data_IF_211500957627
#
_entry.id   IF_211500957627
#
_cell.length_a   1.000
_cell.length_b   1.000
_cell.length_c   1.000
_cell.angle_alpha   90.00
_cell.angle_beta   90.00
_cell.angle_gamma   90.00
#
_symmetry.space_group_name_H-M   'P 1'
#
loop_
_entity.id
_entity.type
_entity.pdbx_description
1 polymer ?
#
# COMPACT_ATOMS: atom_id res chain seq x y z
N UNK A 1 -3.37 5.52 0.26
CA UNK A 1 -2.12 4.21 -0.53
C UNK A 1 -1.79 3.52 0.52
N UNK A 2 -2.20 2.20 0.41
CA UNK A 2 -2.09 1.26 1.18
C UNK A 2 -0.86 0.67 1.82
N UNK A 3 0.20 0.22 2.57
CA UNK A 3 1.62 0.28 2.84
C UNK A 3 0.88 -1.14 4.05
N UNK A 4 1.83 -2.22 4.15
CA UNK A 4 1.66 -3.10 4.95
C UNK A 4 2.91 -4.14 5.40
N UNK A 5 3.43 -4.41 6.37
CA UNK A 5 4.10 -5.18 6.69
C UNK A 5 3.96 -6.20 7.79
N UNK A 6 4.73 -7.17 8.13
CA UNK A 6 4.37 -8.51 9.18
C UNK A 6 5.89 -8.09 10.14
N UNK A 7 5.23 -8.35 11.32
CA UNK A 7 6.67 -7.55 12.13
C UNK A 7 7.06 -8.99 12.44
N UNK A 8 7.66 -9.25 13.51
CA UNK A 8 8.60 -10.56 14.07
C UNK A 8 7.66 -11.23 14.88
N UNK A 9 6.52 -11.22 15.14
CA UNK A 9 5.49 -11.46 16.22
C UNK A 9 4.57 -12.15 14.81
N UNK A 10 4.87 -12.02 13.96
CA UNK A 10 3.99 -12.58 13.27
C UNK A 10 2.80 -11.32 12.79
N UNK A 11 2.52 -10.38 13.55
CA UNK A 11 1.41 -9.61 13.44
C UNK A 11 0.97 -8.89 11.79
N UNK A 12 0.09 -8.68 11.58
CA UNK A 12 0.16 -7.83 10.52
C UNK A 12 0.12 -6.70 10.63
N UNK A 13 0.52 -5.66 9.92
CA UNK A 13 0.50 -4.10 9.94
C UNK A 13 0.08 -3.26 8.64
N UNK A 14 -0.93 -2.65 8.85
CA UNK A 14 -1.44 -1.72 7.81
C UNK A 14 -1.42 -0.54 7.84
N UNK A 15 -1.38 0.23 6.97
CA UNK A 15 -0.94 2.21 7.40
C UNK A 15 -1.76 2.23 5.88
N UNK A 16 -2.93 3.22 6.04
CA UNK A 16 -3.27 4.15 4.61
C UNK A 16 -2.53 5.71 4.97
N UNK A 17 -1.97 6.26 3.95
CA UNK A 17 -1.11 6.85 3.33
C UNK A 17 -1.03 7.66 2.00
N UNK A 18 -0.98 8.94 2.23
CA UNK A 18 -0.89 9.55 0.99
C UNK A 18 0.94 10.32 0.52
N UNK A 19 0.45 10.73 -0.66
CA UNK A 19 2.07 11.32 -0.88
C UNK A 19 1.69 12.81 -1.44
N UNK A 20 2.31 13.88 -1.29
CA UNK A 20 1.99 15.19 -1.86
C UNK A 20 3.81 15.74 -2.52
N UNK A 21 4.62 14.83 -2.89
CA UNK A 21 6.25 14.98 -3.38
C UNK A 21 6.67 13.62 -2.93
N UNK A 22 8.14 13.83 -3.55
CA UNK A 22 9.10 12.84 -3.23
C UNK A 22 9.41 13.26 -2.00
N UNK A 23 8.39 12.41 -1.02
CA UNK A 23 9.03 12.60 0.80
C UNK A 23 8.19 11.24 1.48
N UNK A 24 8.66 11.38 2.37
CA UNK A 24 8.27 10.23 3.26
C UNK A 24 6.45 10.20 2.96
N UNK A 25 5.38 9.51 2.69
CA UNK A 25 4.32 9.60 2.34
C UNK A 25 3.24 10.05 3.82
N UNK A 26 2.54 11.32 3.86
CA UNK A 26 1.87 11.19 5.28
C UNK A 26 0.77 9.70 5.56
N UNK A 27 0.49 9.89 6.95
CA UNK A 27 -0.28 9.04 7.02
C UNK A 27 -1.88 9.33 6.72
N UNK A 28 -2.87 9.05 6.68
CA UNK A 28 -4.04 9.51 6.80
C UNK A 28 -4.37 9.67 7.47
N UNK A 29 -4.90 10.32 8.16
CA UNK A 29 -5.83 10.61 9.68
C UNK A 29 -6.89 11.01 10.37
N UNK A 30 -7.37 11.44 8.78
CA UNK A 30 -8.86 11.98 8.58
C UNK A 30 -9.75 10.90 8.43
N UNK A 31 -9.20 9.40 7.01
CA UNK A 31 -9.91 8.55 6.44
C UNK A 31 -9.44 7.16 6.60
N UNK A 32 -9.78 5.99 6.80
CA UNK A 32 -8.94 4.92 6.55
C UNK A 32 -10.03 4.26 5.42
N UNK A 33 -9.27 4.28 4.32
CA UNK A 33 -9.83 3.77 3.32
C UNK A 33 -9.26 2.43 2.75
N UNK A 34 -7.61 2.04 3.37
CA UNK A 34 -7.61 0.71 2.86
C UNK A 34 -7.16 -0.06 4.22
N UNK A 35 -7.61 -1.75 3.90
CA UNK A 35 -7.83 -2.32 5.02
C UNK A 35 -6.72 -3.58 5.30
N UNK A 36 -5.93 -3.80 5.66
CA UNK A 36 -5.25 -5.03 5.78
C UNK A 36 -6.01 -6.01 6.18
N UNK A 37 -6.36 -7.23 5.78
CA UNK A 37 -7.18 -8.31 6.14
C UNK A 37 -6.62 -9.28 6.51
N UNK A 38 -5.05 -9.85 6.21
CA UNK A 38 -4.54 -11.09 6.44
C UNK A 38 -2.98 -10.71 5.79
N UNK A 39 -2.10 -11.61 6.61
CA UNK A 39 -0.41 -11.30 5.85
C UNK A 39 0.20 -12.72 5.98
N UNK A 40 1.26 -13.14 5.58
CA UNK A 40 1.88 -13.74 6.03
C UNK A 40 3.61 -13.12 5.06
N UNK A 41 4.81 -13.93 6.22
CA UNK A 41 5.85 -13.43 6.03
C UNK A 41 6.42 -15.02 6.08
N UNK A 42 7.29 -15.43 5.58
CA UNK A 42 8.15 -16.70 5.05
C UNK A 42 8.97 -16.74 4.10
N UNK A 43 9.95 -17.06 4.34
CA UNK A 43 11.39 -17.18 3.43
C UNK A 43 11.81 -15.78 3.26
N UNK A 44 12.04 -15.64 1.87
CA UNK A 44 11.96 -14.49 0.88
C UNK A 44 10.69 -13.69 0.55
N UNK A 45 9.46 -13.89 0.82
CA UNK A 45 8.11 -13.13 0.20
C UNK A 45 7.45 -12.83 1.74
N UNK A 46 6.77 -11.93 1.17
CA UNK A 46 5.46 -11.23 2.28
C UNK A 46 4.33 -11.03 1.21
N UNK A 47 3.59 -11.48 1.75
CA UNK A 47 2.05 -11.89 1.01
C UNK A 47 0.73 -10.88 2.09
N UNK A 48 0.07 -10.04 1.57
CA UNK A 48 -0.77 -9.05 2.39
C UNK A 48 -1.82 -9.25 1.51
N UNK A 49 -3.15 -9.70 2.14
CA UNK A 49 -4.24 -9.47 1.46
C UNK A 49 -4.98 -8.01 2.07
N UNK A 50 -5.50 -7.27 1.16
CA UNK A 50 -6.11 -5.91 1.53
C UNK A 50 -7.05 -5.92 1.22
N UNK A 51 -8.47 -4.80 1.02
CA UNK A 51 -9.51 -4.49 0.60
C UNK A 51 -9.32 -3.21 0.56
N UNK A 52 -9.82 -2.06 -0.32
CA UNK A 52 -10.21 -0.92 -0.56
C UNK A 52 -11.53 -0.71 -1.53
N UNK A 53 -12.19 0.31 -1.11
CA UNK A 53 -13.56 0.44 -2.49
C UNK A 53 -12.45 1.04 -3.23
N UNK A 54 -13.38 0.86 -4.66
CA UNK A 54 -12.62 1.42 -6.13
C UNK A 54 -13.30 2.55 -6.56
N UNK A 55 -13.97 4.04 -5.59
CA UNK A 55 -13.81 5.00 -5.41
C UNK A 55 -14.52 5.47 -3.95
N UNK A 56 -13.26 5.83 -3.20
CA UNK A 56 -13.42 6.33 -1.46
C UNK A 56 -14.16 7.22 -1.15
N UNK A 57 -14.82 8.32 -2.68
CA UNK A 57 -14.98 9.97 -1.97
C UNK A 57 -14.14 10.67 -1.10
N UNK A 58 -12.49 10.13 -1.35
CA UNK A 58 -11.35 11.12 -0.34
C UNK A 58 -10.96 11.61 -1.35
N UNK A 59 -10.67 13.54 -1.31
CA UNK A 59 -9.68 14.13 -2.07
C UNK A 59 -8.48 13.62 -1.78
N UNK A 60 -7.75 12.84 -1.14
CA UNK A 60 -6.59 12.51 -0.92
C UNK A 60 -6.00 11.19 -1.83
N UNK A 61 -7.27 10.55 -2.22
CA UNK A 61 -6.98 9.03 -2.91
C UNK A 61 -7.68 9.10 -3.99
N UNK A 62 -6.96 8.59 -4.98
CA UNK A 62 -7.29 8.47 -6.49
C UNK A 62 -7.88 6.65 -7.05
N UNK A 63 -9.34 7.86 -7.49
CA UNK A 63 -10.48 7.08 -7.68
C UNK A 63 -9.80 5.40 -8.72
N UNK A 64 -10.25 4.29 -8.77
CA UNK A 64 -9.87 3.17 -9.88
C UNK A 64 -11.07 3.05 -10.99
N UNK A 65 -11.36 4.27 -12.22
CA UNK A 65 -12.13 3.94 -12.95
C UNK A 65 -12.26 2.77 -13.59
N UNK A 66 -13.10 2.62 -14.35
CA UNK A 66 -12.96 1.68 -15.25
C UNK A 66 -11.72 2.34 -16.90
N UNK A 67 -11.21 1.27 -17.24
CA UNK A 67 -10.42 1.45 -18.25
C UNK A 67 -9.01 0.93 -17.71
N UNK A 68 -7.71 1.46 -18.23
CA UNK A 68 -6.48 1.21 -17.95
C UNK A 68 -6.19 2.02 -17.02
N UNK A 69 -5.46 1.35 -15.55
CA UNK A 69 -5.22 1.91 -14.64
C UNK A 69 -3.76 1.82 -14.54
N UNK A 70 -2.77 2.83 -13.63
CA UNK A 70 -1.46 2.75 -13.42
C UNK A 70 -1.23 1.96 -12.04
N UNK A 71 -0.36 0.58 -11.91
CA UNK A 71 -0.32 0.59 -10.54
C UNK A 71 0.91 0.95 -10.32
N UNK A 72 1.56 1.37 -8.92
CA UNK A 72 2.26 1.19 -8.45
C UNK A 72 3.04 0.44 -7.11
N UNK A 73 4.11 -0.40 -7.63
CA UNK A 73 4.49 -0.92 -6.24
C UNK A 73 5.54 -1.00 -6.10
N UNK A 74 5.91 -1.29 -4.15
CA UNK A 74 7.37 -0.79 -3.73
C UNK A 74 7.28 -2.06 -2.86
N UNK A 75 8.53 -2.38 -2.40
CA UNK A 75 8.55 -2.83 -0.78
C UNK A 75 9.73 -2.90 -0.73
N UNK A 76 10.44 -2.30 0.93
CA UNK A 76 10.95 -2.51 1.57
C UNK A 76 11.77 -3.95 1.63
N UNK A 77 13.05 -4.15 2.46
CA UNK A 77 13.82 -5.25 2.94
C UNK A 77 13.52 -5.40 4.52
N UNK A 78 13.44 -4.08 5.41
CA UNK A 78 12.91 -4.27 6.52
C UNK A 78 11.60 -3.87 7.28
N UNK A 79 11.43 -3.77 8.35
CA UNK A 79 10.07 -3.55 9.13
C UNK A 79 10.37 -1.92 9.36
N UNK A 80 9.14 -1.29 9.28
CA UNK A 80 9.16 0.26 9.78
C UNK A 80 9.33 0.03 11.43
N UNK A 81 10.62 1.38 11.50
CA UNK A 81 10.90 1.56 12.83
C UNK A 81 11.58 2.68 12.65
N UNK A 82 11.07 3.77 13.59
CA UNK A 82 9.90 4.09 14.31
C UNK A 82 8.52 4.23 12.89
N UNK A 83 9.07 4.69 11.54
CA UNK A 83 8.45 4.67 10.46
C UNK A 83 9.08 3.87 9.13
N UNK A 84 8.57 4.49 7.51
CA UNK A 84 8.77 3.49 6.98
C UNK A 84 10.01 3.82 6.50
N UNK A 85 10.71 3.46 5.60
CA UNK A 85 11.62 3.88 5.11
C UNK A 85 11.52 3.58 3.13
N UNK A 86 12.80 4.28 2.39
CA UNK A 86 12.72 4.53 1.24
C UNK A 86 13.02 2.83 0.86
N UNK A 87 12.26 2.96 0.07
CA UNK A 87 11.80 1.47 -1.09
C UNK A 87 13.18 0.83 -2.21
N UNK A 88 14.32 1.99 -2.22
CA UNK A 88 15.27 2.01 -3.36
C UNK A 88 14.82 1.89 -4.45
N UNK A 89 15.52 1.29 -5.25
CA UNK A 89 15.09 0.61 -6.79
C UNK A 89 14.28 -0.29 -6.97
N UNK A 90 13.54 -0.98 -5.58
CA UNK A 90 12.61 -1.82 -6.16
C UNK A 90 10.76 -1.58 -5.55
N UNK A 91 10.95 -0.77 -7.04
CA UNK A 91 9.69 -0.32 -7.56
C UNK A 91 9.21 -0.37 -8.69
N UNK A 92 8.06 -1.13 -8.94
CA UNK A 92 7.67 -1.34 -10.61
C UNK A 92 6.35 -0.27 -10.71
N UNK A 93 6.27 0.16 -11.93
CA UNK A 93 4.91 0.61 -12.36
C UNK A 93 4.58 -0.18 -13.39
N UNK A 94 2.85 -1.23 -12.94
CA UNK A 94 2.20 -1.83 -13.98
C UNK A 94 1.08 -1.31 -15.33
N UNK A 95 0.80 -1.23 -16.15
CA UNK A 95 -0.57 -0.87 -16.46
C UNK A 95 -1.61 -1.66 -16.98
N UNK A 96 -2.57 -1.73 -16.30
CA UNK A 96 -3.30 -2.69 -16.29
C UNK A 96 -5.34 -2.31 -15.84
N UNK A 97 -6.05 -3.07 -16.46
CA UNK A 97 -7.28 -2.77 -16.42
C UNK A 97 -8.13 -3.60 -14.82
N UNK A 98 -8.02 -2.66 -13.71
CA UNK A 98 -8.20 -2.92 -12.21
C UNK A 98 -9.77 -2.83 -11.74
N UNK A 99 -10.39 -2.49 -12.97
CA UNK A 99 -11.84 -2.44 -12.82
C UNK A 99 -12.60 -4.06 -13.19
N UNK A 100 -11.88 -5.01 -13.86
CA UNK A 100 -12.67 -6.34 -14.21
C UNK A 100 -11.92 -7.69 -13.57
N UNK A 101 -10.98 -7.33 -12.73
CA UNK A 101 -10.05 -8.01 -12.00
C UNK A 101 -11.20 -8.91 -10.98
#
# INVERSE_FOLDING_TARGET
MGIGWIDASGQLHFEDRYAVGFTTPNKDSTTQDWFGLQGREENNWTAIQFKRALDTKDSMDYPILPGINILLFAYGLVDPNPDITYHESRRVTHRLPLWKA
#
